data_IF_311706530482
#
_entry.id   IF_311706530482
#
_cell.length_a   1.000
_cell.length_b   1.000
_cell.length_c   1.000
_cell.angle_alpha   90.00
_cell.angle_beta   90.00
_cell.angle_gamma   90.00
#
_symmetry.space_group_name_H-M   'P 1'
#
loop_
_entity.id
_entity.type
_entity.pdbx_description
1 polymer ?
#
# COMPACT_ATOMS: atom_id res chain seq x y z
N UNK A 1 0.99 -4.57 16.99
CA UNK A 1 -0.31 -4.63 16.24
C UNK A 1 -1.04 -3.08 15.90
N UNK A 2 -1.29 -2.32 14.33
CA UNK A 2 -1.84 -1.20 14.02
C UNK A 2 -2.97 -1.87 13.71
N UNK A 3 -4.13 -1.09 13.88
CA UNK A 3 -5.51 -1.23 13.00
C UNK A 3 -5.80 -0.23 12.57
N UNK A 4 -6.25 0.03 11.36
CA UNK A 4 -6.59 0.99 10.48
C UNK A 4 -8.13 0.89 10.30
N UNK A 5 -9.35 1.84 10.37
CA UNK A 5 -10.28 1.65 9.35
C UNK A 5 -10.13 2.41 8.05
N UNK A 6 -10.76 2.10 7.60
CA UNK A 6 -10.77 3.44 6.29
C UNK A 6 -10.68 4.66 6.19
N UNK A 7 -11.51 5.33 7.70
CA UNK A 7 -12.02 6.44 7.86
C UNK A 7 -10.21 7.25 8.44
N UNK A 8 -9.88 6.20 9.08
CA UNK A 8 -8.08 6.63 9.95
C UNK A 8 -7.12 6.55 8.68
N UNK A 9 -7.35 5.83 7.69
CA UNK A 9 -6.69 5.51 6.47
C UNK A 9 -6.70 7.09 5.55
N UNK A 10 -8.01 7.47 5.40
CA UNK A 10 -8.34 8.95 4.39
C UNK A 10 -7.81 10.05 5.51
N UNK A 11 -7.54 9.96 6.95
CA UNK A 11 -7.75 10.90 7.50
C UNK A 11 -5.92 11.23 7.54
N UNK A 12 -5.04 10.35 6.48
CA UNK A 12 -3.61 10.68 6.54
C UNK A 12 -3.32 11.19 5.43
N UNK A 13 -2.33 12.48 4.84
CA UNK A 13 -1.49 12.70 4.04
C UNK A 13 -2.23 12.01 3.08
N UNK A 14 -2.37 12.42 1.98
CA UNK A 14 -2.78 11.45 0.34
C UNK A 14 -2.13 11.96 -0.51
N UNK A 15 -1.29 11.37 -1.54
CA UNK A 15 -0.27 11.27 -2.80
C UNK A 15 -1.47 10.82 -4.17
N UNK A 16 -1.10 11.66 -4.99
CA UNK A 16 -1.45 11.16 -6.20
C UNK A 16 -0.19 10.62 -7.09
N UNK A 17 0.19 9.22 -7.47
CA UNK A 17 1.03 8.70 -8.10
C UNK A 17 0.31 7.87 -9.61
N UNK A 18 1.63 8.25 -10.45
CA UNK A 18 1.07 8.27 -11.80
C UNK A 18 1.27 6.34 -11.94
N UNK A 19 1.03 5.64 -12.28
CA UNK A 19 0.97 4.45 -12.67
C UNK A 19 0.54 3.88 -14.52
N UNK A 20 0.85 4.61 -15.35
CA UNK A 20 1.01 4.39 -16.82
C UNK A 20 1.12 3.13 -16.65
N UNK A 21 1.26 2.04 -16.01
CA UNK A 21 1.09 0.67 -16.77
C UNK A 21 0.15 0.37 -16.31
N UNK A 22 -0.52 0.72 -15.25
CA UNK A 22 -2.12 0.32 -15.26
C UNK A 22 -3.18 -0.36 -16.31
N UNK A 23 -3.72 -1.02 -16.39
CA UNK A 23 -4.64 -1.54 -17.35
C UNK A 23 -6.41 -0.65 -16.83
N UNK A 24 -6.23 -0.07 -15.97
CA UNK A 24 -7.73 0.80 -15.25
C UNK A 24 -7.51 2.11 -15.13
N UNK A 25 -7.66 2.52 -13.52
CA UNK A 25 -7.05 3.61 -12.77
C UNK A 25 -5.77 3.48 -12.93
N UNK A 26 -5.22 5.02 -13.95
CA UNK A 26 -3.71 5.54 -13.93
C UNK A 26 -2.88 6.19 -13.17
N UNK A 27 -3.70 6.66 -12.57
CA UNK A 27 -2.82 7.54 -10.91
C UNK A 27 -3.93 7.00 -9.72
N UNK A 28 -2.78 6.80 -8.82
CA UNK A 28 -3.46 6.11 -7.38
C UNK A 28 -3.32 7.00 -6.72
N UNK A 29 -3.99 6.82 -5.53
CA UNK A 29 -4.89 8.06 -4.56
C UNK A 29 -4.87 7.95 -3.20
N UNK A 30 -3.83 7.69 -2.47
CA UNK A 30 -3.91 7.35 -0.79
C UNK A 30 -2.60 7.55 -0.27
N UNK A 31 -2.55 7.35 1.33
CA UNK A 31 -1.44 7.68 1.39
C UNK A 31 -0.53 6.44 1.21
N UNK A 32 0.85 7.10 1.59
CA UNK A 32 1.62 6.36 0.82
C UNK A 32 1.94 5.04 2.31
N UNK A 33 2.07 4.03 2.25
CA UNK A 33 2.65 2.36 2.97
C UNK A 33 3.23 2.72 3.88
N UNK A 34 4.57 3.79 3.31
CA UNK A 34 5.42 4.32 4.29
C UNK A 34 4.90 5.07 5.60
N UNK A 35 4.08 5.81 5.63
CA UNK A 35 3.26 6.89 6.43
C UNK A 35 2.54 6.08 7.46
N UNK A 36 1.90 5.30 6.82
CA UNK A 36 0.97 4.13 7.25
C UNK A 36 1.84 3.58 8.30
N UNK A 37 2.89 2.93 8.05
CA UNK A 37 4.22 1.71 9.03
C UNK A 37 4.43 3.00 10.42
N UNK A 38 4.66 4.09 9.69
CA UNK A 38 5.26 4.82 10.73
C UNK A 38 4.20 5.02 11.89
N UNK A 39 2.96 5.49 11.19
CA UNK A 39 1.84 5.70 12.05
C UNK A 39 1.50 4.89 13.15
N UNK A 40 1.83 3.43 12.36
CA UNK A 40 2.03 2.46 13.35
C UNK A 40 3.00 1.68 14.03
N UNK A 41 4.33 2.63 14.06
CA UNK A 41 5.30 3.02 14.94
C UNK A 41 6.22 1.81 14.55
N UNK A 42 5.56 1.41 12.93
CA UNK A 42 7.06 1.17 12.11
C UNK A 42 7.57 1.90 11.63
N UNK A 43 9.08 2.08 12.19
CA UNK A 43 10.22 2.81 11.26
C UNK A 43 10.95 1.96 10.81
N UNK A 44 11.37 1.03 11.16
CA UNK A 44 12.69 0.14 10.32
C UNK A 44 11.64 -1.66 10.05
N UNK A 45 12.45 -2.35 8.95
CA UNK A 45 11.84 -3.33 8.54
C UNK A 45 12.77 -3.39 6.65
N UNK A 46 13.37 -4.89 6.71
CA UNK A 46 14.01 -5.53 5.83
C UNK A 46 12.74 -6.30 4.77
N UNK A 47 11.85 -6.89 4.95
CA UNK A 47 10.55 -6.98 4.64
C UNK A 47 9.66 -6.98 4.77
N UNK A 48 8.41 -6.60 4.10
CA UNK A 48 7.12 -6.49 4.19
C UNK A 48 6.23 -7.06 3.25
N UNK A 49 5.09 -7.98 3.86
CA UNK A 49 4.49 -8.78 3.16
C UNK A 49 2.86 -8.33 3.16
N UNK A 50 2.61 -8.31 2.21
CA UNK A 50 1.19 -7.44 1.94
C UNK A 50 0.22 -8.67 1.86
N UNK A 51 -0.65 -8.49 2.18
CA UNK A 51 -1.67 -10.14 1.80
C UNK A 51 -3.48 -9.26 1.82
N UNK A 52 -4.06 -10.17 1.15
CA UNK A 52 -5.26 -9.68 0.46
C UNK A 52 -6.02 -10.65 0.26
N UNK A 53 -7.29 -11.19 0.10
CA UNK A 53 -7.91 -12.45 -0.62
C UNK A 53 -6.98 -13.14 -1.35
N UNK A 54 -7.11 -14.48 -0.99
CA UNK A 54 -6.04 -15.42 -2.25
C UNK A 54 -4.58 -15.01 -2.82
N UNK A 55 -3.87 -13.43 -1.90
CA UNK A 55 -2.73 -13.36 -2.61
C UNK A 55 -1.89 -12.91 -1.47
N UNK A 56 -1.01 -13.05 -1.79
CA UNK A 56 0.16 -12.33 -0.31
C UNK A 56 1.35 -11.95 -1.67
N UNK A 57 2.04 -10.38 -1.31
CA UNK A 57 3.46 -10.55 -1.88
C UNK A 57 3.82 -9.75 -0.85
N UNK A 58 5.50 -10.09 -0.98
CA UNK A 58 6.60 -9.35 -0.40
C UNK A 58 7.22 -8.62 -0.86
N UNK A 59 8.16 -7.64 -0.23
CA UNK A 59 8.18 -6.32 -1.01
C UNK A 59 9.96 -6.10 0.07
N UNK A 60 10.59 -5.83 -0.43
CA UNK A 60 11.97 -5.14 0.13
C UNK A 60 11.47 -3.49 0.36
N UNK A 61 12.19 -3.24 1.41
CA UNK A 61 12.15 -1.68 2.30
C UNK A 61 12.87 -0.52 0.42
N UNK A 62 13.43 -1.48 -0.01
CA UNK A 62 14.27 -0.57 -1.39
C UNK A 62 12.30 -0.60 -1.95
N UNK A 63 11.79 -1.56 -1.93
CA UNK A 63 10.79 -1.31 -3.16
C UNK A 63 9.47 -0.55 -2.21
N UNK A 64 9.45 -0.39 -1.30
CA UNK A 64 8.40 0.34 -0.07
C UNK A 64 8.97 1.83 -0.26
N UNK A 65 8.73 2.15 -1.15
CA UNK A 65 9.22 4.02 -1.91
C UNK A 65 8.14 4.65 -1.49
N UNK A 66 8.39 6.12 -1.73
CA UNK A 66 7.41 7.22 -1.66
C UNK A 66 6.58 6.94 -2.84
N UNK A 67 6.41 6.17 -4.22
CA UNK A 67 5.86 6.21 -5.00
C UNK A 67 4.75 4.96 -5.18
N UNK A 68 5.06 3.92 -3.34
CA UNK A 68 3.41 3.30 -3.29
C UNK A 68 3.03 3.33 -1.96
N UNK A 69 1.56 3.13 -2.28
CA UNK A 69 0.67 3.77 -1.97
C UNK A 69 -0.69 2.73 -1.79
N UNK A 70 -1.73 3.18 -1.14
CA UNK A 70 -2.57 2.26 0.04
C UNK A 70 -3.64 3.16 -0.63
N UNK A 71 -4.07 2.56 -2.89
CA UNK A 71 -5.07 3.52 -3.03
C UNK A 71 -6.12 3.17 -2.94
N UNK A 72 -7.29 4.22 -2.58
CA UNK A 72 -8.92 4.16 -1.67
C UNK A 72 -9.52 3.41 -3.33
N UNK A 73 -10.11 2.21 -3.27
CA UNK A 73 -10.72 1.52 -4.40
C UNK A 73 -12.45 2.54 -3.88
N UNK A 74 -13.41 2.42 -5.06
CA UNK A 74 -14.43 3.08 -5.26
C UNK A 74 -15.97 1.50 -4.28
N UNK A 75 -15.37 0.70 -4.12
CA UNK A 75 -15.74 -0.19 -2.91
C UNK A 75 -15.61 -0.20 -1.61
N UNK A 76 -14.84 0.31 -0.96
CA UNK A 76 -14.61 0.33 0.61
C UNK A 76 -13.46 -0.52 0.84
N UNK A 77 -12.66 -0.79 -0.05
CA UNK A 77 -10.91 -1.40 0.04
C UNK A 77 -10.39 -0.23 -0.04
N UNK A 78 -8.38 -0.75 0.26
CA UNK A 78 -7.88 -0.38 -0.22
C UNK A 78 -6.53 -1.67 -0.99
N UNK A 79 -6.16 -0.93 -2.09
CA UNK A 79 -4.80 -1.80 -2.99
C UNK A 79 -3.74 -0.69 -2.86
N UNK A 80 -2.24 -2.32 -2.53
CA UNK A 80 -1.19 -1.45 -2.28
C UNK A 80 -0.85 -1.09 -3.87
N UNK A 81 -0.60 -0.33 -4.54
CA UNK A 81 -0.03 -0.04 -5.91
C UNK A 81 1.20 0.64 -6.11
N UNK A 82 1.96 0.85 -6.87
CA UNK A 82 3.47 1.89 -6.97
C UNK A 82 3.51 2.06 -8.55
N UNK A 83 4.67 3.05 -8.92
CA UNK A 83 4.55 3.20 -10.14
C UNK A 83 5.75 2.21 -10.48
N UNK A 84 6.95 1.80 -9.76
CA UNK A 84 8.08 1.22 -10.10
C UNK A 84 7.60 -0.32 -10.05
N UNK A 85 6.56 -0.88 -9.07
CA UNK A 85 5.83 -2.35 -9.11
C UNK A 85 5.37 -2.58 -10.62
N UNK A 86 5.51 -3.77 -11.09
CA UNK A 86 4.48 -4.34 -11.66
C UNK A 86 3.38 -5.00 -11.23
N UNK A 87 1.96 -4.40 -12.17
CA UNK A 87 0.92 -4.90 -11.28
C UNK A 87 0.24 -6.34 -11.09
N UNK A 88 1.13 -7.11 -11.47
CA UNK A 88 0.94 -8.43 -11.11
C UNK A 88 1.63 -8.63 -9.27
N UNK A 89 2.23 -7.06 -9.36
CA UNK A 89 2.68 -7.67 -8.05
C UNK A 89 1.70 -6.42 -6.56
N UNK A 90 0.61 -6.12 -7.41
CA UNK A 90 0.11 -5.20 -6.76
C UNK A 90 -1.14 -5.77 -5.94
N UNK A 91 -1.67 -5.74 -4.69
CA UNK A 91 -2.00 -6.32 -3.71
C UNK A 91 -3.69 -5.59 -3.34
N UNK A 92 -5.22 -6.58 -4.16
CA UNK A 92 -5.89 -6.10 -4.17
C UNK A 92 -6.65 -6.07 -2.67
N UNK A 93 -7.69 -5.53 -2.40
CA UNK A 93 -8.46 -5.45 -1.19
C UNK A 93 -7.40 -6.09 0.57
N UNK A 94 -6.64 -5.10 0.24
CA UNK A 94 -5.66 -5.45 1.57
C UNK A 94 -6.03 -5.32 2.66
N UNK A 95 -5.97 -6.05 3.38
CA UNK A 95 -6.22 -6.55 4.57
C UNK A 95 -5.01 -6.54 5.83
N UNK A 96 -3.76 -7.20 5.57
CA UNK A 96 -3.09 -6.94 6.37
C UNK A 96 -1.64 -6.65 5.79
N UNK A 97 -0.47 -5.67 6.56
CA UNK A 97 0.63 -5.75 6.51
C UNK A 97 1.35 -6.32 7.26
N UNK A 98 1.94 -6.81 7.17
CA UNK A 98 3.39 -7.67 8.44
C UNK A 98 5.02 -7.46 7.70
N UNK A 99 5.78 -6.38 8.80
CA UNK A 99 6.69 -6.01 8.61
C UNK A 99 8.04 -6.87 9.36
N UNK A 100 8.81 -7.42 9.05
CA UNK A 100 9.65 -8.29 9.53
C UNK A 100 11.08 -7.26 9.35
N UNK A 101 11.66 -7.69 10.62
CA UNK A 101 13.07 -7.45 10.52
C UNK A 101 14.24 -7.46 9.31
#
# INVERSE_FOLDING_TARGET
MGRFDLAALRAMPAVDVSTPQSQGKQVQHGPQVRTVLARAGVQRFATLRASGPGVAQAFTVAEIDDQVVLDFDNRGTVKLAGAHLGQDRWVRDLTELDASP
#
